data_IF_230841352959
#
_entry.id   IF_230841352959
#
_cell.length_a   1.000
_cell.length_b   1.000
_cell.length_c   1.000
_cell.angle_alpha   90.00
_cell.angle_beta   90.00
_cell.angle_gamma   90.00
#
_symmetry.space_group_name_H-M   'P 1'
#
loop_
_entity.id
_entity.type
_entity.pdbx_description
1 polymer ?
#
# COMPACT_ATOMS: atom_id res chain seq x y z
N UNK A 1 16.01 -59.78 10.17
CA UNK A 1 14.78 -59.64 10.35
C UNK A 1 15.14 -57.53 10.81
N UNK A 2 15.35 -56.69 9.43
CA UNK A 2 14.64 -56.10 8.67
C UNK A 2 13.61 -55.15 9.94
N UNK A 3 13.68 -53.98 9.77
CA UNK A 3 13.06 -52.86 9.85
C UNK A 3 11.78 -53.32 9.60
N UNK A 4 11.09 -53.39 10.57
CA UNK A 4 10.06 -54.14 10.53
C UNK A 4 8.92 -53.43 9.54
N UNK A 5 8.28 -54.08 8.52
CA UNK A 5 7.65 -53.91 7.27
C UNK A 5 8.02 -52.56 6.34
N UNK A 6 9.07 -52.79 6.59
CA UNK A 6 9.56 -51.81 4.65
C UNK A 6 9.15 -52.53 4.04
N UNK A 7 9.04 -51.85 2.37
CA UNK A 7 8.57 -52.16 1.09
C UNK A 7 9.76 -51.64 0.32
N UNK A 8 10.26 -51.96 -0.76
CA UNK A 8 11.23 -51.99 -1.68
C UNK A 8 10.29 -52.64 -2.86
N UNK A 9 10.00 -51.46 -3.74
CA UNK A 9 9.13 -52.23 -5.10
C UNK A 9 9.49 -52.60 -6.07
N UNK A 10 10.77 -52.31 -6.17
CA UNK A 10 11.53 -52.59 -7.57
C UNK A 10 12.53 -51.05 -7.62
N UNK A 11 13.09 -51.78 -9.20
CA UNK A 11 14.44 -50.46 -9.26
C UNK A 11 16.08 -50.63 -8.90
N UNK A 12 16.77 -49.65 -8.89
CA UNK A 12 18.17 -50.07 -8.82
C UNK A 12 18.78 -49.19 -7.62
N UNK A 13 19.88 -49.79 -6.48
CA UNK A 13 20.11 -48.90 -6.04
C UNK A 13 19.35 -48.40 -4.68
N UNK A 14 17.89 -48.76 -4.71
CA UNK A 14 17.24 -48.17 -3.86
C UNK A 14 17.05 -48.75 -2.12
N UNK A 15 16.91 -47.72 -1.27
CA UNK A 15 17.13 -48.19 0.40
C UNK A 15 15.67 -48.06 1.33
N UNK A 16 14.82 -48.78 1.63
CA UNK A 16 14.30 -48.28 2.67
C UNK A 16 14.35 -49.29 4.14
N UNK A 17 15.22 -48.21 5.28
CA UNK A 17 15.79 -48.49 6.66
C UNK A 17 15.21 -48.03 7.57
N UNK A 18 13.68 -47.40 7.43
CA UNK A 18 12.49 -47.00 8.23
C UNK A 18 11.84 -48.27 8.50
N UNK A 19 10.83 -48.26 9.69
CA UNK A 19 10.16 -49.16 10.00
C UNK A 19 8.56 -48.73 9.59
N UNK A 20 8.11 -49.57 8.38
CA UNK A 20 6.95 -49.04 7.81
C UNK A 20 7.47 -48.12 6.84
N UNK A 21 8.83 -48.13 6.45
CA UNK A 21 9.19 -47.19 5.12
C UNK A 21 8.54 -48.10 3.91
N UNK A 22 8.09 -46.89 3.09
CA UNK A 22 7.60 -47.82 1.75
C UNK A 22 8.72 -46.68 0.27
N UNK A 23 9.93 -47.62 -0.35
CA UNK A 23 10.17 -46.98 -1.76
C UNK A 23 9.47 -47.71 -3.09
N UNK A 24 8.66 -47.20 -3.72
CA UNK A 24 7.74 -48.10 -4.68
C UNK A 24 8.80 -48.73 -5.81
N UNK A 25 9.96 -47.70 -6.11
CA UNK A 25 10.60 -48.06 -7.52
C UNK A 25 11.66 -46.89 -7.64
N UNK A 26 12.36 -46.99 -8.90
CA UNK A 26 13.25 -46.14 -8.72
C UNK A 26 14.70 -46.33 -9.19
N UNK A 27 15.16 -45.36 -8.90
CA UNK A 27 16.95 -45.43 -8.41
C UNK A 27 17.60 -44.85 -7.31
N UNK A 28 18.21 -45.17 -6.77
CA UNK A 28 18.95 -44.31 -5.82
C UNK A 28 18.06 -43.92 -4.83
N UNK A 29 16.80 -44.40 -4.65
CA UNK A 29 15.80 -43.39 -3.06
C UNK A 29 16.32 -44.02 -1.99
N UNK A 30 15.90 -43.12 -0.97
CA UNK A 30 15.91 -43.46 0.33
C UNK A 30 14.75 -43.46 0.75
N UNK A 31 14.34 -44.15 1.69
CA UNK A 31 13.52 -43.72 2.59
C UNK A 31 13.70 -44.61 4.02
N UNK A 32 14.66 -43.38 4.88
CA UNK A 32 15.10 -44.07 6.32
C UNK A 32 14.65 -43.81 7.28
N UNK A 33 13.00 -42.95 7.87
CA UNK A 33 12.87 -42.91 8.79
C UNK A 33 11.35 -43.74 8.95
N UNK A 34 10.86 -43.61 9.91
CA UNK A 34 9.50 -44.42 10.61
C UNK A 34 8.13 -44.04 9.67
N UNK A 35 7.22 -44.75 8.64
CA UNK A 35 6.29 -44.29 7.83
C UNK A 35 6.67 -43.53 6.88
N UNK A 36 8.57 -43.61 6.26
CA UNK A 36 8.72 -42.73 5.15
C UNK A 36 8.52 -43.07 4.27
N UNK A 37 7.92 -42.16 2.98
CA UNK A 37 7.19 -43.21 1.73
C UNK A 37 8.14 -42.33 0.88
N UNK A 38 8.57 -42.96 -0.23
CA UNK A 38 8.94 -42.98 -1.44
C UNK A 38 8.21 -42.87 -3.13
N UNK A 39 7.39 -42.26 -3.10
CA UNK A 39 6.98 -43.02 -4.58
C UNK A 39 7.37 -43.34 -5.74
N UNK A 40 8.70 -42.85 -5.80
CA UNK A 40 9.13 -43.47 -6.99
C UNK A 40 10.49 -41.98 -7.39
N UNK A 41 11.39 -42.31 -9.17
CA UNK A 41 11.82 -41.79 -9.60
C UNK A 41 13.37 -41.62 -9.08
N UNK A 42 14.34 -40.70 -9.13
CA UNK A 42 15.89 -40.71 -9.15
C UNK A 42 16.12 -39.92 -7.83
N UNK A 43 17.10 -40.50 -6.64
CA UNK A 43 18.15 -39.85 -5.62
C UNK A 43 17.10 -39.19 -5.12
N UNK A 44 15.99 -39.36 -4.60
CA UNK A 44 14.77 -38.52 -3.87
C UNK A 44 15.19 -39.29 -2.28
N UNK A 45 15.36 -38.80 -0.85
CA UNK A 45 14.86 -38.84 -0.01
C UNK A 45 14.05 -38.87 0.70
N UNK A 46 13.35 -39.38 1.52
CA UNK A 46 12.28 -38.90 2.75
C UNK A 46 13.11 -39.73 4.23
N UNK A 47 13.84 -39.05 5.09
CA UNK A 47 14.52 -38.72 6.20
C UNK A 47 13.83 -38.49 7.34
N UNK A 48 12.88 -37.99 7.22
CA UNK A 48 11.70 -37.75 8.42
C UNK A 48 10.76 -38.32 9.29
N UNK A 49 10.06 -38.84 10.38
CA UNK A 49 9.14 -39.24 10.23
C UNK A 49 7.86 -39.21 9.46
N UNK A 50 7.16 -40.12 9.53
CA UNK A 50 6.42 -40.05 8.11
C UNK A 50 6.28 -39.02 7.37
N UNK A 51 7.49 -38.71 6.67
CA UNK A 51 7.82 -37.95 5.35
C UNK A 51 7.59 -38.43 4.42
N UNK A 52 7.04 -37.69 3.04
CA UNK A 52 6.65 -38.24 1.95
C UNK A 52 7.58 -37.51 1.34
N UNK A 53 8.05 -38.09 -0.04
CA UNK A 53 8.39 -37.97 -1.37
C UNK A 53 7.36 -38.54 -2.46
N UNK A 54 6.51 -37.55 -3.25
CA UNK A 54 5.74 -38.53 -4.35
C UNK A 54 6.42 -38.80 -5.51
N UNK A 55 7.70 -38.09 -5.75
CA UNK A 55 8.46 -38.88 -7.23
C UNK A 55 9.74 -37.49 -7.16
N UNK A 56 9.98 -37.83 -8.67
CA UNK A 56 10.96 -36.64 -9.12
C UNK A 56 12.32 -37.15 -9.34
N UNK A 57 13.47 -35.97 -9.48
CA UNK A 57 14.58 -36.26 -9.48
C UNK A 57 15.48 -35.37 -8.28
N UNK A 58 15.92 -35.86 -7.32
CA UNK A 58 16.59 -34.97 -5.99
C UNK A 58 15.94 -34.35 -5.68
N UNK A 59 14.51 -34.79 -4.68
CA UNK A 59 13.97 -34.14 -3.84
C UNK A 59 14.23 -34.79 -2.42
N UNK A 60 14.18 -33.53 -1.45
CA UNK A 60 14.39 -34.34 -0.20
C UNK A 60 13.47 -33.45 0.99
N UNK A 61 13.11 -34.82 1.72
CA UNK A 61 11.41 -34.56 3.27
C UNK A 61 12.61 -35.21 4.16
N UNK A 62 13.01 -34.10 4.86
CA UNK A 62 14.17 -34.36 5.99
C UNK A 62 13.30 -34.22 7.34
N UNK A 63 12.34 -32.88 7.22
CA UNK A 63 11.72 -33.12 8.30
C UNK A 63 10.68 -33.51 8.58
N UNK A 64 9.92 -33.77 10.06
CA UNK A 64 8.98 -34.48 10.35
C UNK A 64 7.47 -34.38 9.52
N UNK A 65 6.88 -35.23 9.58
CA UNK A 65 5.55 -35.18 8.91
C UNK A 65 5.39 -33.88 7.29
N UNK A 66 6.69 -34.00 6.52
CA UNK A 66 7.47 -33.33 5.33
C UNK A 66 6.91 -33.89 4.43
N UNK A 67 6.50 -33.59 3.38
CA UNK A 67 5.62 -33.70 2.02
C UNK A 67 6.67 -32.74 1.08
N UNK A 68 7.10 -33.32 -0.26
CA UNK A 68 7.69 -33.14 -1.14
C UNK A 68 6.66 -33.73 -2.06
N UNK A 69 6.14 -32.97 -2.97
CA UNK A 69 4.68 -34.12 -3.85
C UNK A 69 5.76 -34.41 -5.16
N UNK A 70 6.80 -33.20 -5.54
CA UNK A 70 7.54 -34.27 -6.22
C UNK A 70 8.69 -33.07 -7.12
N UNK A 71 8.77 -32.76 -8.42
CA UNK A 71 9.83 -31.83 -9.06
C UNK A 71 11.20 -32.30 -8.96
N UNK A 72 11.54 -31.00 -8.82
CA UNK A 72 13.36 -31.33 -8.22
C UNK A 72 13.95 -30.83 -9.53
N UNK A 73 15.25 -31.25 -10.34
CA UNK A 73 16.78 -30.82 -10.33
C UNK A 73 17.46 -31.59 -10.77
N UNK A 74 18.37 -31.71 -11.72
CA UNK A 74 19.31 -32.67 -12.04
C UNK A 74 20.80 -32.66 -11.34
N UNK A 75 20.56 -31.89 -10.06
CA UNK A 75 21.56 -32.24 -8.77
C UNK A 75 20.79 -31.51 -7.26
N UNK A 76 21.68 -31.76 -6.49
CA UNK A 76 21.42 -31.50 -5.01
C UNK A 76 21.32 -30.04 -4.96
N UNK A 77 21.94 -28.66 -6.03
CA UNK A 77 21.58 -27.49 -5.63
C UNK A 77 20.00 -26.99 -6.69
N UNK A 78 19.36 -28.10 -7.16
CA UNK A 78 18.43 -27.86 -7.73
C UNK A 78 16.86 -28.29 -6.81
N UNK A 79 17.53 -29.34 -5.60
CA UNK A 79 16.52 -30.09 -5.15
C UNK A 79 15.76 -29.53 -4.34
N UNK A 80 14.37 -29.58 -4.41
CA UNK A 80 13.50 -29.45 -3.53
C UNK A 80 13.38 -29.82 -2.09
N UNK A 81 13.40 -28.99 -1.08
CA UNK A 81 14.09 -29.44 0.02
C UNK A 81 12.99 -29.12 1.28
N UNK A 82 12.44 -30.04 2.03
CA UNK A 82 11.66 -30.13 3.05
C UNK A 82 11.87 -30.47 4.42
N UNK A 83 12.57 -29.01 5.42
CA UNK A 83 13.32 -29.55 6.41
C UNK A 83 12.40 -29.16 7.79
N UNK A 84 11.44 -28.25 7.75
CA UNK A 84 10.81 -27.62 8.43
C UNK A 84 9.68 -28.73 9.10
N UNK A 85 9.30 -29.13 10.40
CA UNK A 85 8.14 -30.11 10.47
C UNK A 85 7.04 -29.71 10.16
N UNK A 86 6.03 -30.67 9.69
CA UNK A 86 5.00 -30.13 9.23
C UNK A 86 4.92 -29.45 7.75
N UNK A 87 5.99 -29.11 7.11
CA UNK A 87 6.57 -28.07 5.97
C UNK A 87 5.89 -29.22 4.63
N UNK A 88 5.38 -28.27 3.63
CA UNK A 88 5.14 -28.42 2.59
C UNK A 88 5.39 -28.13 1.26
N UNK A 89 6.09 -28.78 0.41
CA UNK A 89 6.28 -28.46 -1.01
C UNK A 89 5.57 -29.02 -2.25
N UNK A 90 5.00 -28.50 -2.95
CA UNK A 90 3.72 -28.85 -3.61
C UNK A 90 4.36 -29.39 -5.09
N UNK A 91 5.93 -29.11 -5.46
CA UNK A 91 6.58 -29.28 -6.68
C UNK A 91 7.59 -28.23 -6.96
N UNK A 92 8.05 -28.47 -8.33
CA UNK A 92 8.85 -27.28 -8.77
C UNK A 92 10.29 -27.72 -8.88
N UNK A 93 10.93 -26.38 -9.17
CA UNK A 93 12.80 -26.78 -8.88
C UNK A 93 12.89 -25.80 -7.58
N UNK A 94 14.62 -26.35 -7.20
CA UNK A 94 15.30 -25.65 -5.77
C UNK A 94 14.16 -25.10 -4.95
N UNK A 95 13.14 -25.52 -4.51
CA UNK A 95 12.34 -24.92 -3.76
C UNK A 95 12.77 -25.66 -2.17
N UNK A 96 12.72 -24.44 -1.25
CA UNK A 96 12.93 -24.86 0.58
C UNK A 96 11.52 -24.41 1.12
N UNK A 97 11.49 -25.70 1.96
CA UNK A 97 10.24 -24.96 3.24
C UNK A 97 10.91 -25.97 4.15
N UNK A 98 11.52 -24.37 4.88
CA UNK A 98 12.59 -24.91 6.27
C UNK A 98 11.79 -24.53 7.70
N UNK A 99 11.15 -23.83 7.24
CA UNK A 99 10.52 -23.50 8.68
C UNK A 99 8.98 -24.11 8.96
N UNK A 100 9.25 -24.78 9.93
CA UNK A 100 8.16 -25.36 10.57
C UNK A 100 6.83 -24.69 10.39
N UNK A 101 5.59 -25.92 9.68
CA UNK A 101 4.28 -25.44 9.13
C UNK A 101 4.47 -24.75 8.08
N UNK A 102 5.98 -24.18 7.19
CA UNK A 102 6.53 -23.86 6.21
C UNK A 102 5.65 -24.38 4.95
N UNK A 103 5.18 -23.63 4.04
CA UNK A 103 4.26 -23.88 2.69
C UNK A 103 5.31 -23.64 1.48
N UNK A 104 5.44 -23.99 0.34
CA UNK A 104 6.10 -23.68 -0.94
C UNK A 104 5.56 -24.34 -1.83
N UNK A 105 3.62 -24.20 -2.12
CA UNK A 105 3.06 -24.58 -3.34
C UNK A 105 3.79 -24.87 -4.52
N UNK A 106 4.97 -24.17 -4.96
CA UNK A 106 5.82 -24.78 -6.34
C UNK A 106 6.97 -23.50 -6.90
N UNK A 107 6.78 -23.66 -8.41
CA UNK A 107 7.58 -22.50 -8.39
C UNK A 107 9.35 -23.00 -8.47
N UNK A 108 9.61 -22.21 -8.61
CA UNK A 108 11.48 -22.10 -9.06
C UNK A 108 12.08 -21.66 -7.55
N UNK A 109 12.82 -22.16 -7.26
CA UNK A 109 13.66 -21.14 -6.21
C UNK A 109 13.57 -20.80 -5.42
N UNK A 110 12.03 -21.14 -4.93
CA UNK A 110 11.50 -20.36 -3.95
C UNK A 110 11.51 -20.74 -2.20
N UNK A 111 11.84 -19.82 -1.49
CA UNK A 111 11.78 -20.26 0.01
C UNK A 111 10.69 -19.51 1.04
N UNK A 112 10.35 -20.72 1.60
CA UNK A 112 9.95 -20.22 3.12
C UNK A 112 10.48 -21.11 4.19
N UNK A 113 11.14 -20.07 4.99
CA UNK A 113 12.16 -19.93 5.82
C UNK A 113 11.72 -19.44 7.30
N UNK A 114 10.84 -18.76 7.64
CA UNK A 114 10.43 -18.16 8.77
C UNK A 114 10.20 -19.22 9.98
N UNK A 115 10.03 -19.07 10.98
CA UNK A 115 10.47 -19.95 12.22
C UNK A 115 9.15 -20.27 12.47
N UNK A 116 7.87 -20.29 11.83
CA UNK A 116 6.34 -20.88 11.58
C UNK A 116 5.73 -20.28 10.78
N UNK A 117 5.39 -21.27 10.21
CA UNK A 117 3.77 -20.62 8.84
C UNK A 117 4.31 -19.98 8.48
N UNK A 118 5.36 -19.87 7.31
CA UNK A 118 5.58 -18.66 6.87
C UNK A 118 5.43 -18.91 4.91
N UNK A 119 4.86 -18.65 4.10
CA UNK A 119 4.18 -19.09 2.86
C UNK A 119 4.97 -18.25 1.75
N UNK A 120 4.57 -19.07 0.64
CA UNK A 120 5.02 -18.59 -0.31
C UNK A 120 4.26 -19.40 -1.17
N UNK A 121 3.20 -19.19 -2.18
CA UNK A 121 1.99 -19.59 -3.40
C UNK A 121 2.89 -19.77 -4.07
N UNK A 122 4.09 -19.70 -5.09
CA UNK A 122 4.83 -20.00 -6.37
C UNK A 122 5.44 -18.91 -6.48
N UNK A 123 5.87 -19.06 -8.08
CA UNK A 123 6.54 -17.47 -8.51
C UNK A 123 8.02 -18.34 -8.75
N UNK A 124 9.01 -17.28 -9.04
CA UNK A 124 10.55 -17.48 -9.06
C UNK A 124 11.15 -16.55 -7.96
N UNK A 125 12.12 -17.22 -7.52
CA UNK A 125 13.44 -16.37 -6.56
C UNK A 125 12.42 -15.56 -5.19
N UNK A 126 11.49 -16.44 -4.57
CA UNK A 126 10.36 -15.83 -3.46
C UNK A 126 11.03 -15.83 -2.28
N UNK A 127 11.39 -15.32 -1.57
CA UNK A 127 11.70 -15.44 -0.01
C UNK A 127 10.56 -15.07 1.01
N UNK A 128 10.02 -16.13 2.03
CA UNK A 128 9.25 -15.64 2.90
C UNK A 128 9.87 -16.24 4.23
N UNK A 129 10.88 -15.00 4.74
CA UNK A 129 11.58 -15.59 6.03
C UNK A 129 11.64 -14.81 7.72
N UNK A 130 10.51 -14.23 7.52
CA UNK A 130 9.77 -13.75 8.67
C UNK A 130 8.47 -14.76 9.61
N UNK A 131 8.33 -14.40 10.65
CA UNK A 131 7.55 -15.66 11.26
C UNK A 131 6.07 -15.32 10.61
N UNK A 132 5.23 -16.09 9.92
CA UNK A 132 4.00 -15.63 9.68
C UNK A 132 3.84 -15.34 8.47
N UNK A 133 5.69 -15.35 7.67
CA UNK A 133 5.29 -14.07 6.51
C UNK A 133 4.99 -14.75 5.49
N UNK A 134 4.30 -14.33 4.61
CA UNK A 134 3.38 -14.29 3.43
C UNK A 134 4.19 -13.57 2.11
N UNK A 135 4.45 -14.44 0.84
CA UNK A 135 4.56 -14.18 -0.61
C UNK A 135 3.72 -14.74 -1.16
N UNK A 136 2.86 -14.31 -1.48
CA UNK A 136 1.92 -14.99 -2.65
C UNK A 136 2.24 -15.13 -4.35
N UNK A 137 3.34 -14.64 -4.41
CA UNK A 137 3.94 -15.16 -5.44
C UNK A 137 4.86 -14.36 -6.71
N UNK A 138 5.04 -14.39 -7.81
CA UNK A 138 5.52 -13.12 -8.62
C UNK A 138 7.51 -13.51 -8.80
N UNK A 139 8.08 -12.66 -9.05
CA UNK A 139 9.69 -12.44 -9.24
C UNK A 139 10.51 -11.54 -8.37
N UNK A 140 11.31 -12.43 -7.25
CA UNK A 140 12.12 -11.83 -6.62
C UNK A 140 11.58 -10.75 -5.16
N UNK A 141 10.54 -11.42 -4.66
CA UNK A 141 10.30 -10.65 -4.08
C UNK A 141 10.24 -11.33 -2.18
N UNK A 142 10.27 -10.35 -1.09
CA UNK A 142 11.05 -10.68 -0.06
C UNK A 142 10.12 -10.25 0.99
N UNK A 143 9.59 -11.24 1.75
CA UNK A 143 8.97 -10.65 3.25
C UNK A 143 9.50 -11.63 4.40
N UNK A 144 10.25 -10.43 5.04
CA UNK A 144 11.34 -10.94 6.08
C UNK A 144 10.68 -10.08 7.47
N UNK A 145 9.98 -9.16 7.54
CA UNK A 145 9.29 -9.27 8.51
C UNK A 145 8.38 -10.06 9.24
N UNK A 146 7.94 -9.64 10.22
CA UNK A 146 7.00 -11.25 11.05
C UNK A 146 5.49 -10.66 10.72
N UNK A 147 4.45 -11.57 10.42
CA UNK A 147 3.41 -11.11 9.80
C UNK A 147 3.73 -10.22 8.08
N UNK A 148 4.42 -9.92 8.13
CA UNK A 148 4.70 -9.15 6.41
C UNK A 148 3.95 -10.51 5.67
N UNK A 149 3.47 -9.24 4.51
CA UNK A 149 3.09 -9.83 3.56
C UNK A 149 3.79 -9.09 1.89
N UNK A 150 4.12 -9.94 1.25
CA UNK A 150 4.25 -9.37 -0.15
C UNK A 150 3.09 -9.84 -1.17
N UNK A 151 2.20 -9.53 -1.45
CA UNK A 151 0.88 -9.66 -2.60
C UNK A 151 1.34 -10.08 -3.47
N UNK A 152 2.61 -10.08 -4.56
CA UNK A 152 2.83 -10.03 -5.70
C UNK A 152 3.97 -9.04 -6.33
N UNK A 153 3.62 -9.38 -7.35
CA UNK A 153 4.83 -8.35 -8.82
C UNK A 153 6.17 -8.45 -8.32
N UNK A 154 7.29 -8.15 -8.68
CA UNK A 154 8.33 -7.83 -8.66
C UNK A 154 9.52 -6.79 -7.55
N UNK A 155 10.36 -8.00 -7.42
CA UNK A 155 11.53 -6.82 -6.78
C UNK A 155 10.98 -6.06 -5.08
N UNK A 156 9.81 -7.03 -4.35
CA UNK A 156 9.28 -5.98 -3.35
C UNK A 156 10.08 -6.82 -2.36
N UNK A 157 9.96 -5.79 -1.36
CA UNK A 157 10.67 -5.83 0.37
C UNK A 157 9.61 -6.00 1.05
N UNK A 158 9.04 -6.35 2.39
CA UNK A 158 8.39 -6.40 3.11
C UNK A 158 9.31 -6.71 4.33
N UNK A 159 9.50 -6.06 4.89
CA UNK A 159 10.42 -5.93 6.16
C UNK A 159 10.08 -5.68 7.42
N UNK A 160 9.80 -4.96 8.02
CA UNK A 160 8.85 -4.30 8.89
C UNK A 160 8.32 -5.34 9.06
N UNK A 161 8.27 -5.70 10.73
CA UNK A 161 6.89 -6.11 11.16
C UNK A 161 5.21 -5.90 10.48
N UNK A 162 4.68 -6.56 10.56
CA UNK A 162 2.66 -6.05 9.82
C UNK A 162 3.11 -5.70 8.70
N UNK A 163 4.41 -5.58 8.10
CA UNK A 163 4.44 -4.55 6.77
C UNK A 163 3.62 -5.38 5.21
N UNK A 164 3.32 -4.73 4.46
CA UNK A 164 2.76 -4.67 3.31
C UNK A 164 3.78 -3.67 1.98
N UNK A 165 3.77 -5.00 0.87
CA UNK A 165 4.30 -4.18 -0.30
C UNK A 165 3.25 -4.93 -1.07
N UNK A 166 3.86 -4.23 -2.32
CA UNK A 166 2.55 -4.84 -3.47
C UNK A 166 3.76 -4.52 -5.03
N UNK A 167 3.28 -4.61 -6.14
CA UNK A 167 3.73 -4.08 -7.59
C UNK A 167 5.05 -4.39 -7.92
N UNK A 168 5.62 -3.47 -8.01
CA UNK A 168 7.14 -3.20 -8.52
C UNK A 168 7.94 -2.40 -7.77
N UNK A 169 9.42 -2.86 -7.31
CA UNK A 169 10.14 -2.79 -6.10
C UNK A 169 9.82 -1.46 -4.89
N UNK A 170 8.41 -1.90 -4.25
CA UNK A 170 7.83 -1.50 -3.26
C UNK A 170 9.14 -2.09 -2.53
N UNK A 171 9.26 -0.48 -1.23
CA UNK A 171 10.61 -1.56 0.12
C UNK A 171 9.39 -1.04 1.34
N UNK A 172 8.36 -2.19 1.49
CA UNK A 172 8.10 -1.71 3.10
C UNK A 172 9.22 -2.39 4.14
N UNK A 173 10.00 -1.69 4.63
CA UNK A 173 11.49 -1.47 5.41
C UNK A 173 10.72 -1.56 7.02
N UNK A 174 9.12 -0.89 7.42
CA UNK A 174 9.60 -0.37 8.68
C UNK A 174 7.80 -0.86 8.92
N UNK A 175 8.06 -1.09 10.21
CA UNK A 175 6.82 -2.05 10.71
C UNK A 175 5.46 -1.30 10.82
N UNK A 176 4.70 -2.08 10.12
CA UNK A 176 3.30 -1.54 10.40
C UNK A 176 3.26 -0.59 8.70
N UNK A 177 4.09 -0.56 8.27
CA UNK A 177 4.24 0.45 7.10
C UNK A 177 3.39 -0.60 5.27
N UNK A 178 2.63 -0.15 4.71
CA UNK A 178 2.13 -0.26 3.18
C UNK A 178 2.32 0.17 2.65
N UNK A 179 3.16 -0.30 1.34
CA UNK A 179 4.09 0.45 0.04
C UNK A 179 3.23 -0.26 -0.83
N UNK A 180 2.55 0.38 -1.96
CA UNK A 180 2.36 0.30 -3.13
C UNK A 180 2.95 0.91 -4.43
N UNK A 181 3.53 0.89 -5.09
CA UNK A 181 4.51 0.59 -6.41
C UNK A 181 4.07 0.37 -7.31
N UNK A 182 4.09 1.39 -8.37
CA UNK A 182 3.53 1.25 -10.06
C UNK A 182 4.67 0.70 -10.87
N UNK A 183 4.22 0.10 -12.15
CA UNK A 183 5.36 -0.61 -12.99
C UNK A 183 6.69 -0.35 -12.97
N UNK A 184 6.55 1.51 -12.10
CA UNK A 184 8.43 1.85 -13.06
C UNK A 184 9.35 1.02 -12.39
N UNK A 185 10.36 1.48 -12.54
CA UNK A 185 11.73 0.65 -12.74
C UNK A 185 12.83 1.54 -11.76
N UNK A 186 12.33 1.87 -10.29
CA UNK A 186 12.80 2.27 -9.90
C UNK A 186 12.14 2.01 -8.23
N UNK A 187 13.56 1.67 -6.98
CA UNK A 187 12.99 1.60 -5.39
C UNK A 187 12.09 2.60 -4.89
N UNK A 188 10.86 2.28 -4.52
CA UNK A 188 10.13 3.13 -3.50
C UNK A 188 10.09 2.77 -1.94
N UNK A 189 11.17 3.44 -1.70
CA UNK A 189 11.40 3.68 -0.27
C UNK A 189 10.92 4.88 0.26
N UNK A 190 10.58 5.28 1.18
CA UNK A 190 10.73 6.19 2.48
C UNK A 190 11.42 6.13 3.24
N UNK A 191 12.34 6.68 3.61
CA UNK A 191 13.06 6.65 5.10
C UNK A 191 12.24 6.83 6.41
N UNK A 192 12.50 6.32 7.66
CA UNK A 192 11.70 6.43 9.10
C UNK A 192 10.38 6.44 9.22
N UNK A 193 9.45 6.12 8.44
CA UNK A 193 7.93 5.60 8.23
C UNK A 193 7.38 4.51 8.87
N UNK A 194 7.42 4.22 10.06
CA UNK A 194 6.54 2.92 10.82
C UNK A 194 4.86 3.60 10.49
N UNK A 195 4.30 2.59 10.56
CA UNK A 195 2.74 2.57 10.75
C UNK A 195 1.96 3.60 9.51
N UNK A 196 2.76 3.56 8.23
CA UNK A 196 2.60 4.54 6.94
C UNK A 196 1.81 3.58 6.22
N UNK A 197 1.10 4.38 5.54
CA UNK A 197 0.57 4.15 3.57
C UNK A 197 1.37 5.03 3.29
N UNK A 198 1.56 4.83 2.01
CA UNK A 198 2.02 5.34 0.86
C UNK A 198 2.14 4.82 -0.71
N UNK A 199 1.98 5.51 -1.49
CA UNK A 199 1.47 5.03 -3.01
C UNK A 199 2.57 5.42 -3.95
N UNK A 200 2.95 5.04 -4.88
CA UNK A 200 3.94 5.70 -5.93
C UNK A 200 2.59 5.27 -7.32
N UNK A 201 2.36 6.21 -7.57
CA UNK A 201 1.71 5.84 -9.16
C UNK A 201 1.67 6.89 -10.08
N UNK A 202 2.85 6.88 -10.96
CA UNK A 202 3.38 8.02 -11.86
C UNK A 202 2.13 8.63 -12.65
N UNK A 203 1.16 7.37 -12.89
CA UNK A 203 -0.54 8.15 -13.62
C UNK A 203 -1.04 8.20 -13.01
N UNK A 204 -0.73 8.86 -11.39
CA UNK A 204 -2.06 9.27 -10.99
C UNK A 204 -2.55 8.51 -9.42
N UNK A 205 -3.04 9.18 -8.64
CA UNK A 205 -4.52 8.61 -8.13
C UNK A 205 -5.85 8.62 -7.96
N UNK A 206 -6.82 7.95 -8.06
CA UNK A 206 -8.07 7.84 -8.09
C UNK A 206 -8.83 7.53 -6.79
N UNK A 207 -9.29 8.43 -5.60
CA UNK A 207 -10.11 7.74 -4.83
C UNK A 207 -11.51 8.27 -4.62
N UNK A 208 -12.27 7.11 -4.84
CA UNK A 208 -13.68 7.46 -5.28
C UNK A 208 -14.64 6.80 -4.04
N UNK A 209 -15.63 7.58 -3.40
CA UNK A 209 -16.27 6.88 -2.24
C UNK A 209 -17.63 6.35 -3.07
N UNK A 210 -18.30 6.37 -4.19
CA UNK A 210 -19.37 5.97 -4.78
C UNK A 210 -19.10 4.97 -6.06
N UNK A 211 -19.96 4.05 -6.12
CA UNK A 211 -19.39 2.82 -7.65
C UNK A 211 -19.51 3.59 -8.40
N UNK A 212 -20.91 4.77 -8.90
CA UNK A 212 -20.61 5.37 -10.35
C UNK A 212 -19.09 6.55 -10.95
N UNK A 213 -18.04 6.45 -9.27
CA UNK A 213 -17.20 7.06 -10.17
C UNK A 213 -17.69 8.85 -10.16
N UNK A 214 -18.57 9.15 -9.48
CA UNK A 214 -19.11 10.41 -9.57
C UNK A 214 -18.86 11.32 -8.46
N UNK A 215 -18.35 10.94 -7.42
CA UNK A 215 -17.63 11.33 -6.35
C UNK A 215 -16.47 10.79 -5.33
N UNK A 216 -15.40 11.87 -5.01
CA UNK A 216 -14.32 11.42 -5.27
C UNK A 216 -13.15 12.78 -5.37
N UNK A 217 -11.72 12.38 -5.18
CA UNK A 217 -10.87 13.11 -5.63
C UNK A 217 -9.45 12.45 -6.43
N UNK A 218 -8.72 13.44 -7.15
CA UNK A 218 -7.90 13.02 -8.18
C UNK A 218 -6.57 13.69 -7.77
N UNK A 219 -5.40 12.81 -7.89
CA UNK A 219 -3.80 13.18 -8.44
C UNK A 219 -3.68 13.13 -9.64
N UNK A 220 -3.57 14.22 -10.22
CA UNK A 220 -3.01 13.99 -12.17
C UNK A 220 -1.70 13.29 -11.91
N UNK A 221 -1.19 12.78 -12.70
CA UNK A 221 0.23 12.29 -13.13
C UNK A 221 0.87 13.72 -12.90
N UNK A 222 2.20 13.58 -12.10
CA UNK A 222 2.60 14.65 -12.00
C UNK A 222 2.04 16.06 -10.96
N UNK A 223 1.18 15.77 -10.84
CA UNK A 223 0.62 17.27 -9.97
C UNK A 223 0.82 16.81 -8.56
N UNK A 224 0.87 18.00 -7.67
CA UNK A 224 0.85 18.02 -6.28
C UNK A 224 -0.40 18.53 -5.49
N UNK A 225 -1.50 18.30 -6.01
CA UNK A 225 -2.70 18.76 -5.81
C UNK A 225 -3.71 17.85 -5.86
N UNK A 226 -4.99 18.02 -4.98
CA UNK A 226 -5.72 17.08 -5.75
C UNK A 226 -6.84 17.53 -6.07
N UNK A 227 -7.52 17.02 -6.75
CA UNK A 227 -8.79 17.93 -8.06
C UNK A 227 -10.03 17.04 -7.33
N UNK A 228 -11.02 17.80 -7.02
CA UNK A 228 -11.99 17.16 -6.75
C UNK A 228 -13.29 17.00 -8.04
N UNK A 229 -13.78 16.42 -7.92
CA UNK A 229 -14.82 16.33 -8.98
C UNK A 229 -16.38 17.02 -9.03
N UNK A 230 -15.85 18.35 -9.64
CA UNK A 230 -16.51 19.41 -9.87
C UNK A 230 -17.64 19.65 -11.02
N UNK A 231 -18.12 18.82 -11.81
CA UNK A 231 -18.80 19.27 -13.14
C UNK A 231 -20.33 18.97 -13.10
N UNK A 232 -20.68 20.11 -13.63
CA UNK A 232 -22.13 20.63 -13.69
C UNK A 232 -23.15 19.67 -14.27
N UNK A 233 -22.62 18.74 -14.93
CA UNK A 233 -23.42 17.45 -15.10
C UNK A 233 -23.87 16.45 -13.96
N UNK A 234 -22.85 16.62 -13.11
CA UNK A 234 -22.89 15.83 -11.71
C UNK A 234 -23.60 16.62 -10.48
N UNK A 235 -23.92 17.41 -10.51
CA UNK A 235 -23.75 18.65 -9.73
C UNK A 235 -25.70 19.01 -10.13
N UNK A 236 -27.08 19.50 -8.62
CA UNK A 236 -27.73 19.64 -8.74
C UNK A 236 -28.01 20.89 -7.80
N UNK A 237 -29.03 22.07 -7.95
CA UNK A 237 -29.80 22.84 -6.91
C UNK A 237 -29.30 23.94 -7.05
N UNK A 238 -28.33 24.57 -8.26
CA UNK A 238 -27.97 25.46 -8.16
C UNK A 238 -28.89 27.19 -8.14
N UNK A 239 -27.99 27.72 -7.25
CA UNK A 239 -28.66 29.33 -7.06
C UNK A 239 -27.73 30.30 -6.53
N UNK A 240 -28.45 31.48 -7.01
CA UNK A 240 -27.64 32.94 -6.58
C UNK A 240 -26.90 32.82 -5.04
N UNK A 241 -25.79 33.11 -5.43
CA UNK A 241 -25.08 33.61 -4.10
C UNK A 241 -25.61 34.90 -3.99
N UNK A 242 -25.56 35.18 -2.83
CA UNK A 242 -25.52 36.99 -2.19
C UNK A 242 -24.46 37.15 -1.97
N UNK A 243 -23.46 37.64 -2.44
CA UNK A 243 -21.99 38.58 -2.56
C UNK A 243 -22.39 39.71 -1.58
N UNK A 244 -23.12 40.21 -1.59
CA UNK A 244 -23.19 40.87 -0.28
C UNK A 244 -23.13 40.69 1.63
N UNK A 245 -23.63 39.59 1.56
CA UNK A 245 -24.06 38.79 2.21
C UNK A 245 -22.80 38.13 2.74
N UNK A 246 -22.33 37.27 1.59
CA UNK A 246 -20.76 36.68 2.07
C UNK A 246 -19.98 37.76 2.24
N UNK A 247 -19.76 38.45 2.03
CA UNK A 247 -18.78 39.42 2.50
C UNK A 247 -19.10 39.53 3.80
N UNK A 248 -20.56 40.41 4.58
CA UNK A 248 -20.39 40.83 5.44
C UNK A 248 -19.95 39.51 6.82
N UNK A 249 -20.40 38.66 6.26
CA UNK A 249 -19.97 37.12 6.92
C UNK A 249 -18.87 36.86 7.20
N UNK A 250 -18.00 37.11 6.21
CA UNK A 250 -16.22 36.85 6.07
C UNK A 250 -15.75 37.67 6.42
N UNK A 251 -16.59 39.17 6.67
CA UNK A 251 -15.62 40.32 7.81
C UNK A 251 -15.87 39.72 9.16
N UNK A 252 -16.62 39.19 9.79
CA UNK A 252 -17.00 38.87 10.87
C UNK A 252 -16.63 37.27 11.27
N UNK A 253 -16.30 36.62 10.04
CA UNK A 253 -15.39 35.15 10.25
C UNK A 253 -14.64 35.17 11.37
N UNK A 254 -14.38 34.59 12.68
CA UNK A 254 -12.74 34.83 13.24
C UNK A 254 -11.90 33.80 12.22
N UNK A 255 -10.84 34.17 11.92
CA UNK A 255 -9.64 33.86 11.60
C UNK A 255 -8.29 33.14 12.90
N UNK A 256 -7.98 32.55 12.97
CA UNK A 256 -7.31 32.04 14.14
C UNK A 256 -6.27 31.27 13.69
N UNK A 257 -4.97 31.38 14.90
CA UNK A 257 -3.64 30.33 14.21
C UNK A 257 -3.88 29.08 15.55
N UNK A 258 -4.10 27.89 15.10
CA UNK A 258 -3.69 26.97 15.76
C UNK A 258 -3.03 25.75 15.74
N UNK A 259 -3.17 24.55 16.12
CA UNK A 259 -2.26 23.78 16.18
C UNK A 259 -3.15 22.36 16.76
N UNK A 260 -2.88 21.68 16.07
CA UNK A 260 -3.48 19.97 15.79
C UNK A 260 -3.29 19.52 17.61
N UNK A 261 -3.69 19.16 18.20
CA UNK A 261 -3.29 18.30 19.39
C UNK A 261 -2.41 17.42 19.45
N UNK A 262 -2.72 16.57 18.21
CA UNK A 262 -2.00 14.88 17.99
C UNK A 262 -0.87 15.45 17.15
N UNK A 263 -0.47 16.96 16.49
CA UNK A 263 0.74 17.46 15.95
C UNK A 263 1.75 17.91 16.72
N UNK A 264 2.97 17.81 16.76
CA UNK A 264 3.54 18.66 17.34
C UNK A 264 3.23 20.44 17.29
N UNK A 265 4.06 20.80 18.47
CA UNK A 265 3.24 22.08 18.67
C UNK A 265 3.93 23.34 17.86
N UNK A 266 4.94 22.87 17.47
CA UNK A 266 5.54 24.11 16.46
C UNK A 266 4.96 23.92 15.37
N UNK A 267 3.81 23.28 14.63
CA UNK A 267 3.72 23.56 13.91
C UNK A 267 2.48 24.43 13.99
N UNK A 268 2.42 25.26 12.98
CA UNK A 268 1.10 26.33 13.53
C UNK A 268 -0.11 26.20 11.84
N UNK A 269 -1.15 26.20 12.58
CA UNK A 269 -1.99 26.75 10.82
C UNK A 269 -2.72 28.00 11.39
N UNK A 270 -3.24 28.01 10.03
CA UNK A 270 -4.47 29.75 9.90
C UNK A 270 -5.01 29.37 9.47
N UNK A 271 -6.62 29.44 9.81
CA UNK A 271 -7.84 29.40 9.42
C UNK A 271 -8.82 29.45 10.90
N UNK A 272 -10.00 29.51 9.77
CA UNK A 272 -11.58 29.75 10.81
C UNK A 272 -11.35 28.03 11.44
N UNK A 273 -12.35 28.21 12.81
CA UNK A 273 -12.96 27.01 13.34
C UNK A 273 -14.32 26.51 12.39
N UNK A 274 -14.30 25.42 12.06
CA UNK A 274 -15.15 24.55 11.59
C UNK A 274 -16.85 25.13 12.33
N UNK A 275 -17.30 24.80 13.55
CA UNK A 275 -17.90 25.07 13.78
C UNK A 275 -18.66 26.84 13.85
N UNK A 276 -17.80 27.85 13.97
CA UNK A 276 -17.70 29.22 13.52
C UNK A 276 -18.69 29.02 12.10
N UNK A 277 -17.70 28.63 11.29
CA UNK A 277 -17.54 28.70 9.69
C UNK A 277 -19.35 27.68 9.57
N UNK A 278 -19.29 27.09 10.10
CA UNK A 278 -20.97 26.30 9.78
C UNK A 278 -21.86 27.23 10.31
N UNK A 279 -21.62 27.98 11.20
CA UNK A 279 -22.93 28.91 11.78
C UNK A 279 -22.93 29.97 10.93
N UNK A 280 -22.23 30.60 10.22
CA UNK A 280 -22.26 31.61 9.22
C UNK A 280 -23.01 30.94 7.73
N UNK A 281 -22.34 30.22 7.71
CA UNK A 281 -22.43 29.73 5.77
C UNK A 281 -23.40 28.43 5.47
N UNK A 282 -23.68 27.69 6.81
CA UNK A 282 -23.96 26.05 6.46
C UNK A 282 -24.28 25.55 5.50
N UNK A 283 -22.71 25.09 5.13
CA UNK A 283 -22.06 24.34 3.51
C UNK A 283 -21.42 23.42 4.45
N UNK A 284 -20.99 21.85 3.55
CA UNK A 284 -20.68 21.21 4.10
C UNK A 284 -21.06 19.80 4.40
N UNK A 285 -20.68 18.81 5.06
CA UNK A 285 -21.24 17.83 5.64
C UNK A 285 -21.97 17.97 7.08
N UNK A 286 -20.68 18.39 8.06
CA UNK A 286 -21.39 19.13 9.07
C UNK A 286 -20.58 20.03 9.67
N UNK A 287 -21.00 20.00 11.60
CA UNK A 287 -20.29 21.32 11.92
C UNK A 287 -18.75 21.13 12.35
N UNK A 288 -18.25 20.17 12.33
CA UNK A 288 -17.43 19.38 12.84
C UNK A 288 -15.57 19.32 11.86
N UNK A 289 -16.05 20.22 10.40
CA UNK A 289 -15.28 19.91 9.58
C UNK A 289 -15.46 21.16 8.38
N UNK A 290 -14.29 21.18 7.29
CA UNK A 290 -14.59 21.89 6.75
C UNK A 290 -14.18 21.66 5.04
N UNK A 291 -14.91 21.45 3.96
CA UNK A 291 -14.55 20.96 2.88
C UNK A 291 -13.85 22.45 2.18
N UNK A 292 -12.78 21.71 1.64
CA UNK A 292 -11.76 22.54 1.23
C UNK A 292 -12.64 23.51 0.21
N UNK A 293 -13.13 22.98 -0.98
CA UNK A 293 -14.13 23.94 -2.00
C UNK A 293 -15.01 25.04 -1.19
N UNK A 294 -15.43 24.80 -0.24
CA UNK A 294 -16.12 25.77 0.21
C UNK A 294 -15.78 27.28 0.69
N UNK A 295 -14.65 27.12 1.52
CA UNK A 295 -13.75 28.49 1.85
C UNK A 295 -13.26 29.15 0.35
N UNK A 296 -13.02 28.33 -1.02
CA UNK A 296 -12.29 29.08 -2.40
C UNK A 296 -14.17 29.64 -2.71
N UNK A 297 -14.99 28.98 -2.83
CA UNK A 297 -16.19 29.60 -3.18
C UNK A 297 -16.53 30.96 -2.45
N UNK A 298 -16.49 30.56 -1.09
CA UNK A 298 -17.08 31.80 -0.32
C UNK A 298 -16.13 33.14 -0.26
N UNK A 299 -14.90 32.71 -0.55
CA UNK A 299 -13.37 33.43 -0.92
C UNK A 299 -13.69 34.24 -2.52
N UNK A 300 -14.25 33.91 -3.21
CA UNK A 300 -14.61 33.90 -4.65
C UNK A 300 -15.78 34.95 -5.20
N UNK A 301 -16.60 34.62 -4.12
CA UNK A 301 -18.00 35.36 -3.78
C UNK A 301 -17.58 36.87 -3.10
N UNK A 302 -16.82 36.52 -2.03
CA UNK A 302 -16.45 37.98 -1.05
C UNK A 302 -15.44 38.61 -1.71
N UNK A 303 -14.58 37.90 -2.68
CA UNK A 303 -13.78 39.19 -3.47
C UNK A 303 -14.71 40.29 -4.74
N UNK A 304 -15.91 39.43 -4.94
CA UNK A 304 -16.55 39.88 -6.48
C UNK A 304 -17.12 40.94 -5.71
N UNK A 305 -17.73 40.89 -4.39
CA UNK A 305 -18.17 41.96 -3.73
C UNK A 305 -17.34 42.74 -3.42
N UNK A 306 -16.63 42.61 -2.63
CA UNK A 306 -15.30 43.55 -2.68
C UNK A 306 -14.81 44.51 -3.91
N UNK A 307 -14.93 44.05 -4.98
CA UNK A 307 -14.45 44.97 -6.16
C UNK A 307 -15.70 45.46 -6.54
N UNK A 308 -16.94 45.19 -6.20
CA UNK A 308 -18.15 46.36 -6.74
C UNK A 308 -18.00 47.20 -5.85
N UNK A 309 -17.84 46.92 -4.52
CA UNK A 309 -17.48 48.03 -3.25
C UNK A 309 -16.06 48.82 -3.98
N UNK A 310 -15.24 48.87 -3.58
CA UNK A 310 -13.86 49.57 -4.56
C UNK A 310 -14.55 50.49 -5.75
N UNK A 311 -15.05 49.83 -6.52
CA UNK A 311 -15.18 50.58 -7.59
C UNK A 311 -16.43 51.91 -7.43
N UNK A 312 -17.40 51.30 -6.35
CA UNK A 312 -18.28 52.49 -6.00
C UNK A 312 -17.66 53.59 -5.02
N UNK A 313 -16.65 52.95 -4.05
CA UNK A 313 -15.60 54.10 -3.46
C UNK A 313 -15.02 54.71 -4.23
N UNK A 314 -13.87 54.46 -5.49
CA UNK A 314 -13.37 55.34 -6.39
C UNK A 314 -13.97 55.77 -7.70
N UNK A 315 -15.33 55.77 -7.70
CA UNK A 315 -16.32 57.10 -8.14
C UNK A 315 -16.62 57.91 -7.43
N UNK A 316 -16.68 57.78 -5.68
CA UNK A 316 -16.85 58.60 -4.67
C UNK A 316 -15.90 59.58 -4.79
N UNK A 317 -14.74 58.86 -4.41
CA UNK A 317 -13.46 59.58 -4.46
C UNK A 317 -13.31 60.46 -6.17
N UNK A 318 -13.62 60.29 -6.91
CA UNK A 318 -13.42 61.20 -7.97
C UNK A 318 -14.57 62.36 -7.95
N UNK A 319 -15.74 61.46 -8.03
CA UNK A 319 -16.68 63.23 -7.43
C UNK A 319 -16.59 63.90 -6.70
N UNK A 320 -15.93 63.84 -5.38
CA UNK A 320 -15.83 64.26 -4.72
C UNK A 320 -14.58 64.98 -4.62
N UNK A 321 -13.52 64.48 -5.69
CA UNK A 321 -12.25 65.36 -6.21
C UNK A 321 -12.65 66.67 -7.00
N UNK A 322 -13.61 66.24 -8.02
CA UNK A 322 -14.28 67.21 -8.35
C UNK A 322 -14.78 68.71 -7.80
N UNK A 323 -15.62 67.64 -6.91
CA UNK A 323 -16.25 68.90 -6.00
C UNK A 323 -15.39 69.92 -4.98
N UNK A 324 -14.16 68.97 -4.85
CA UNK A 324 -13.35 70.04 -4.15
C UNK A 324 -12.54 70.74 -5.10
N UNK A 325 -12.20 70.56 -6.17
CA UNK A 325 -11.95 71.19 -7.24
C UNK A 325 -12.01 72.58 -7.63
N UNK A 326 -13.64 72.02 -7.73
CA UNK A 326 -14.71 73.01 -8.43
C UNK A 326 -14.90 74.38 -7.30
N UNK A 327 -14.69 73.79 -6.04
CA UNK A 327 -15.30 74.81 -4.78
C UNK A 327 -14.11 75.49 -4.74
N UNK A 328 -12.53 74.85 -4.94
CA UNK A 328 -10.99 75.97 -4.98
C UNK A 328 -10.85 76.78 -5.85
N UNK A 329 -11.79 76.61 -7.34
CA UNK A 329 -11.99 77.18 -8.07
C UNK A 329 -12.52 78.54 -8.20
N UNK A 330 -13.74 78.73 -7.75
CA UNK A 330 -14.41 79.33 -6.86
C UNK A 330 -14.25 80.42 -5.71
N UNK A 331 -13.27 79.68 -4.98
CA UNK A 331 -12.90 80.86 -3.87
C UNK A 331 -11.74 81.23 -4.26
N UNK A 332 -11.02 81.21 -5.26
CA UNK A 332 -9.69 81.79 -6.16
C UNK A 332 -10.03 82.62 -6.43
N UNK A 333 -11.51 82.78 -7.54
CA UNK A 333 -12.54 83.74 -7.92
C UNK A 333 -12.66 84.76 -7.32
N UNK A 334 -13.15 84.00 -6.15
CA UNK A 334 -13.63 85.43 -5.01
C UNK A 334 -12.75 86.30 -4.63
N UNK A 335 -11.53 85.51 -4.27
CA UNK A 335 -9.97 86.44 -3.60
C UNK A 335 -9.89 87.30 -4.76
N UNK A 336 -10.16 87.40 -5.73
CA UNK A 336 -9.46 87.81 -7.36
C UNK A 336 -10.53 89.19 -7.23
N UNK A 337 -11.48 89.54 -6.39
CA UNK A 337 -12.96 89.98 -6.68
C UNK A 337 -12.44 91.45 -5.65
N UNK A 338 -12.13 90.92 -4.15
CA UNK A 338 -11.79 91.70 -3.44
C UNK A 338 -10.43 91.98 -2.95
N UNK A 339 -9.51 92.23 -4.16
CA UNK A 339 -8.14 92.68 -4.14
C UNK A 339 -8.19 94.57 -5.68
#
# INVERSE_FOLDING_TARGET
ASYSWAVIGGGYGNTANGNFSTVNGGSSNLGSSTWATVGGGGSNAASGVASTVGGGYVNFARGDYTVVSGGGGGSSADSNSATGSNSTIGGGRANVASGTYATVAGGSANRASGGYSATVSGGASNIASGQDATVCGGYTNTASGNVSTVCGGTFNVAAGAYSFAAGRRAKANYDGCFRWADSYNADFSIPDTANSFSVRATGGVHLFTNATLTSGAHLYAGSSTWNAVSDSTLKRRYGKVDTKEVLDKVATLPIERWSYKAQDESVHHIGPMAQDFWRLFRVGDDSLSILTIDPDGIALAAIQELAKRNEKLEEQVARLTEQVQTLMAAEQHTSHKEK
#
